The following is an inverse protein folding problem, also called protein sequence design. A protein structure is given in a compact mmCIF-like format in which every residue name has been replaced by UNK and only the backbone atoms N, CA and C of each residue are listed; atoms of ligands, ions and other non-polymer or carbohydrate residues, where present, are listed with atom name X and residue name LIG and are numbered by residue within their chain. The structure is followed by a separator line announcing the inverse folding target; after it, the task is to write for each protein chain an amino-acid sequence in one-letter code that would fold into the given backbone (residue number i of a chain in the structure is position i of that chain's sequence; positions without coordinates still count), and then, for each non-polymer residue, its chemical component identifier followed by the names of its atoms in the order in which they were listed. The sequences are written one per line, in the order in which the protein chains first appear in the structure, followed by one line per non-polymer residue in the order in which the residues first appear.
data_IF_170878052394
#
_entry.id   IF_170878052394
#
_cell.length_a   1.000
_cell.length_b   1.000
_cell.length_c   1.000
_cell.angle_alpha   90.00
_cell.angle_beta   90.00
_cell.angle_gamma   90.00
#
_symmetry.space_group_name_H-M   'P 1'
#
loop_
_entity.id
_entity.type
_entity.pdbx_description
1 polymer ?
#
# COMPACT_ATOMS: atom_id res chain seq x y z
N UNK A 1 -9.60 14.08 29.06
CA UNK A 1 -10.39 13.96 27.87
C UNK A 1 -10.37 12.49 27.64
N UNK A 2 -11.91 11.92 27.81
CA UNK A 2 -12.50 11.30 27.65
C UNK A 2 -11.96 10.12 26.17
N UNK A 3 -11.99 9.17 26.08
CA UNK A 3 -11.54 8.07 25.39
C UNK A 3 -12.37 7.79 24.07
N UNK A 4 -13.95 8.90 25.01
CA UNK A 4 -15.20 8.86 23.68
C UNK A 4 -15.59 10.10 23.16
N UNK A 5 -14.55 11.17 23.41
CA UNK A 5 -14.70 12.23 22.96
C UNK A 5 -14.21 12.36 20.68
N UNK A 6 -14.97 12.95 20.11
CA UNK A 6 -14.86 13.55 19.01
C UNK A 6 -13.62 13.89 18.34
N UNK A 7 -13.21 13.54 17.26
CA UNK A 7 -11.76 14.25 17.36
C UNK A 7 -11.75 15.88 16.90
N UNK A 8 -13.26 16.39 16.48
CA UNK A 8 -13.18 17.31 16.34
C UNK A 8 -14.82 17.74 16.64
N UNK A 9 -14.69 19.34 16.85
CA UNK A 9 -16.46 19.70 17.27
C UNK A 9 -16.74 20.75 15.93
N UNK A 10 -15.89 21.10 14.88
CA UNK A 10 -16.52 21.95 13.93
C UNK A 10 -17.66 21.27 12.73
N UNK A 11 -18.45 22.01 12.64
CA UNK A 11 -19.55 21.55 11.33
C UNK A 11 -18.56 22.01 10.49
N UNK A 12 -18.48 21.09 9.38
CA UNK A 12 -17.90 21.45 8.39
C UNK A 12 -18.30 21.59 6.83
N UNK A 13 -19.91 20.33 7.00
CA UNK A 13 -20.83 20.21 5.96
C UNK A 13 -21.13 21.49 5.82
N UNK A 14 -21.23 22.43 4.82
CA UNK A 14 -22.12 23.70 4.82
C UNK A 14 -23.64 22.77 4.54
N UNK A 15 -24.87 23.24 5.23
CA UNK A 15 -26.28 23.06 4.27
C UNK A 15 -26.04 23.82 3.04
N UNK A 16 -27.16 22.91 2.31
CA UNK A 16 -27.33 23.15 1.03
C UNK A 16 -28.61 24.37 1.25
N UNK A 17 -28.43 25.77 0.66
CA UNK A 17 -28.63 26.56 1.03
C UNK A 17 -30.32 26.46 0.70
N UNK A 18 -30.73 25.98 0.06
CA UNK A 18 -32.22 25.46 0.30
C UNK A 18 -32.54 24.42 1.71
N UNK A 19 -31.48 23.66 2.32
CA UNK A 19 -31.95 22.84 3.73
C UNK A 19 -31.42 23.49 4.74
N UNK A 20 -31.30 24.54 5.07
CA UNK A 20 -31.32 25.78 6.40
C UNK A 20 -32.09 24.96 7.27
N UNK A 21 -33.21 24.84 7.21
CA UNK A 21 -34.30 24.50 8.33
C UNK A 21 -34.68 23.25 8.04
N UNK A 22 -34.05 22.03 7.44
CA UNK A 22 -34.23 20.91 7.36
C UNK A 22 -32.96 19.85 8.46
N UNK A 23 -33.30 19.63 9.80
CA UNK A 23 -32.16 18.55 10.20
C UNK A 23 -31.78 17.62 9.13
N UNK A 24 -30.50 17.50 8.53
CA UNK A 24 -29.98 17.08 8.17
C UNK A 24 -30.14 15.39 8.33
N UNK A 25 -30.53 14.62 7.52
CA UNK A 25 -31.07 13.01 8.12
C UNK A 25 -30.20 12.47 8.28
N UNK A 26 -29.59 11.38 9.29
CA UNK A 26 -28.27 10.73 9.07
C UNK A 26 -28.75 9.74 7.87
N UNK A 27 -29.45 9.36 7.12
CA UNK A 27 -29.48 8.89 5.73
C UNK A 27 -28.74 9.48 4.85
N UNK A 28 -28.48 11.06 4.60
CA UNK A 28 -27.92 11.72 4.04
C UNK A 28 -26.67 11.40 3.90
N UNK A 29 -25.75 10.68 4.91
CA UNK A 29 -24.83 11.00 4.90
C UNK A 29 -23.90 9.42 5.04
N UNK A 30 -24.73 8.69 4.50
CA UNK A 30 -24.50 6.96 4.29
C UNK A 30 -24.68 6.58 2.76
N UNK A 31 -24.05 5.50 2.03
CA UNK A 31 -24.50 5.79 1.00
C UNK A 31 -25.50 5.29 0.28
N UNK A 32 -26.03 4.98 -0.77
CA UNK A 32 -27.17 4.76 -1.37
C UNK A 32 -27.62 3.28 -1.08
N UNK A 33 -27.08 2.22 -1.07
CA UNK A 33 -26.98 1.22 -0.94
C UNK A 33 -25.10 0.47 -0.38
N UNK A 34 -25.50 -0.64 0.31
CA UNK A 34 -24.16 -1.34 0.78
C UNK A 34 -24.50 -2.65 0.37
N UNK A 35 -23.63 -3.45 0.23
CA UNK A 35 -22.98 -5.28 0.01
C UNK A 35 -23.33 -5.70 1.22
N UNK A 36 -23.91 -6.91 1.96
CA UNK A 36 -23.83 -7.77 2.83
C UNK A 36 -23.69 -9.04 2.33
N UNK A 37 -23.14 -10.27 2.43
CA UNK A 37 -23.10 -11.39 2.14
C UNK A 37 -23.69 -11.88 0.44
N UNK A 38 -23.47 -10.78 -0.53
CA UNK A 38 -23.72 -10.55 -1.72
C UNK A 38 -24.88 -9.95 -2.44
N UNK A 39 -25.72 -9.99 -1.08
CA UNK A 39 -27.09 -8.76 -0.84
C UNK A 39 -27.21 -7.43 -1.26
N UNK A 40 -27.62 -6.64 -1.66
CA UNK A 40 -27.83 -5.59 -1.62
C UNK A 40 -29.12 -5.27 -0.64
N UNK A 41 -28.41 -4.21 0.05
CA UNK A 41 -29.10 -3.74 1.49
C UNK A 41 -29.09 -1.93 1.35
N UNK A 42 -30.14 -1.39 1.73
CA UNK A 42 -29.85 -0.46 2.42
C UNK A 42 -28.93 -0.32 3.53
N UNK A 43 -27.70 0.82 3.73
CA UNK A 43 -27.41 0.89 4.59
C UNK A 43 -27.84 1.93 5.69
N UNK A 44 -27.61 1.27 7.30
CA UNK A 44 -27.90 1.85 8.35
C UNK A 44 -27.03 2.18 9.30
N UNK A 45 -26.67 3.26 9.82
CA UNK A 45 -25.49 3.46 10.92
C UNK A 45 -25.22 2.78 11.76
N UNK A 46 -25.52 1.09 11.43
CA UNK A 46 -24.78 -0.12 12.20
C UNK A 46 -23.51 -0.48 12.30
N UNK A 47 -23.69 -0.88 13.62
CA UNK A 47 -21.94 -1.52 13.42
C UNK A 47 -21.57 -2.63 12.75
N UNK A 48 -22.09 -3.16 11.90
CA UNK A 48 -22.26 -4.37 10.54
C UNK A 48 -21.80 -3.39 9.92
N UNK A 49 -22.80 -2.28 9.31
CA UNK A 49 -22.02 -1.19 8.17
C UNK A 49 -20.81 -0.80 8.38
N UNK A 50 -20.77 -0.03 9.40
CA UNK A 50 -19.46 0.90 9.60
C UNK A 50 -18.13 -0.27 10.22
N UNK A 51 -18.77 -1.23 10.60
CA UNK A 51 -17.09 -2.57 10.65
C UNK A 51 -16.55 -2.77 9.33
N UNK A 52 -17.55 -3.13 8.27
CA UNK A 52 -17.58 -3.36 6.71
C UNK A 52 -16.78 -1.91 5.45
N UNK A 53 -16.86 -0.87 6.17
CA UNK A 53 -16.70 0.36 5.68
C UNK A 53 -15.53 0.91 6.24
N UNK A 54 -15.17 0.89 7.47
CA UNK A 54 -13.63 1.18 8.09
C UNK A 54 -12.71 0.39 8.77
N UNK A 55 -13.34 -0.91 8.80
CA UNK A 55 -12.07 -2.20 9.32
C UNK A 55 -11.53 -2.45 8.79
N UNK A 56 -9.91 -2.69 8.83
CA UNK A 56 -9.01 -2.76 8.20
C UNK A 56 -8.60 -4.20 8.38
N UNK A 57 -9.51 -4.99 8.08
CA UNK A 57 -9.30 -6.51 8.97
C UNK A 57 -7.92 -7.48 8.42
N UNK A 58 -7.87 -7.73 7.07
CA UNK A 58 -7.30 -7.93 6.24
C UNK A 58 -5.52 -7.49 6.81
N UNK A 59 -5.56 -6.59 6.70
CA UNK A 59 -4.13 -4.95 6.92
C UNK A 59 -3.93 -5.48 8.16
N UNK A 60 -4.42 -5.49 8.78
CA UNK A 60 -4.23 -5.92 10.77
C UNK A 60 -3.63 -7.03 10.76
N UNK A 61 -4.33 -8.20 9.59
CA UNK A 61 -3.44 -9.86 9.79
C UNK A 61 -2.59 -9.84 9.61
N UNK A 62 -1.41 -8.33 8.31
CA UNK A 62 -0.18 -8.74 8.31
C UNK A 62 0.41 -7.77 8.73
N UNK A 63 0.34 -7.21 9.50
CA UNK A 63 0.79 -5.66 10.44
C UNK A 63 2.19 -5.49 10.46
N UNK A 64 2.93 -7.04 10.98
CA UNK A 64 3.98 -7.40 11.42
C UNK A 64 5.07 -7.40 9.76
N UNK A 65 4.28 -7.18 8.51
CA UNK A 65 4.89 -7.55 7.25
C UNK A 65 4.39 -6.03 6.93
N UNK A 66 4.11 -5.20 7.17
CA UNK A 66 3.40 -3.80 6.60
C UNK A 66 5.23 -3.00 6.55
N UNK A 67 5.74 -3.35 7.13
CA UNK A 67 7.27 -2.77 7.07
C UNK A 67 7.86 -2.81 5.22
N UNK A 68 7.78 -4.22 4.98
CA UNK A 68 7.95 -4.58 3.51
C UNK A 68 7.34 -4.04 2.38
N UNK A 69 6.19 -3.54 2.79
CA UNK A 69 4.78 -3.12 2.01
C UNK A 69 5.14 -1.42 1.72
N UNK A 70 6.16 -0.70 2.35
CA UNK A 70 5.97 1.00 2.76
C UNK A 70 6.65 1.08 4.31
N UNK A 71 7.07 2.34 3.88
CA UNK A 71 7.94 3.00 5.28
C UNK A 71 6.89 3.42 6.20
N UNK A 72 6.97 3.69 7.06
CA UNK A 72 6.49 4.23 8.43
C UNK A 72 6.03 5.48 8.45
N UNK A 73 5.53 5.99 7.32
CA UNK A 73 5.87 7.50 6.81
C UNK A 73 4.13 8.04 6.40
N UNK A 74 3.52 9.01 6.78
CA UNK A 74 2.26 9.48 6.48
C UNK A 74 2.21 9.73 4.92
N UNK A 75 1.02 9.37 4.16
CA UNK A 75 0.94 9.35 2.74
C UNK A 75 1.84 10.79 2.26
N UNK A 76 2.45 10.69 1.17
CA UNK A 76 2.20 12.34 0.31
C UNK A 76 1.25 12.94 -0.33
N UNK A 77 1.62 14.43 -0.51
CA UNK A 77 -0.13 15.06 -0.59
C UNK A 77 -0.33 14.61 -2.53
N UNK A 78 -1.33 15.14 -2.40
CA UNK A 78 -1.76 14.70 -3.80
C UNK A 78 -1.23 15.15 -5.38
N UNK A 79 -0.83 16.42 -4.95
CA UNK A 79 0.04 17.14 -5.91
C UNK A 79 1.13 16.20 -6.36
N UNK A 80 1.74 15.49 -5.09
CA UNK A 80 3.43 14.94 -5.01
C UNK A 80 2.88 13.61 -5.74
N UNK A 81 1.86 12.95 -5.72
CA UNK A 81 1.42 11.77 -6.42
C UNK A 81 1.51 11.99 -7.78
N UNK A 82 0.80 13.20 -8.22
CA UNK A 82 0.53 13.52 -9.55
C UNK A 82 1.86 13.51 -10.33
N UNK A 83 2.70 14.49 -9.21
CA UNK A 83 4.45 14.38 -9.67
C UNK A 83 5.02 13.05 -9.99
N UNK A 84 4.95 11.99 -9.35
CA UNK A 84 5.45 10.76 -9.57
C UNK A 84 4.43 9.81 -10.33
N UNK A 85 4.02 10.99 -11.53
CA UNK A 85 2.87 10.22 -12.27
C UNK A 85 2.01 8.97 -12.22
N UNK A 86 1.56 9.12 -10.67
CA UNK A 86 0.33 8.33 -10.34
C UNK A 86 -0.91 8.68 -10.62
N UNK A 87 -1.58 8.37 -11.35
CA UNK A 87 -3.36 8.45 -11.52
C UNK A 87 -3.89 7.84 -9.97
N UNK A 88 -4.49 9.23 -9.47
CA UNK A 88 -5.31 8.66 -8.46
C UNK A 88 -7.17 8.46 -8.92
N UNK A 89 -7.06 7.11 -8.38
CA UNK A 89 -8.34 5.93 -8.92
C UNK A 89 -8.98 5.70 -7.52
N UNK A 90 -10.30 6.44 -7.85
CA UNK A 90 -11.60 6.02 -6.66
C UNK A 90 -11.95 4.38 -6.65
N UNK A 91 -12.03 4.20 -5.45
CA UNK A 91 -11.96 3.06 -4.42
C UNK A 91 -12.89 2.80 -3.42
N UNK A 92 -14.15 2.45 -3.22
CA UNK A 92 -14.39 2.03 -2.01
C UNK A 92 -14.23 1.04 -0.95
N UNK A 93 -13.40 0.29 -1.36
CA UNK A 93 -12.82 -0.69 -0.09
C UNK A 93 -11.64 -0.13 0.10
N UNK A 94 -12.05 0.02 1.60
CA UNK A 94 -11.17 0.50 2.87
C UNK A 94 -9.85 -0.02 2.59
N UNK A 95 -9.82 -1.47 2.23
CA UNK A 95 -8.57 -2.06 2.51
C UNK A 95 -7.47 -1.63 1.34
N UNK A 96 -8.10 -0.83 0.44
CA UNK A 96 -6.98 -0.46 -0.90
C UNK A 96 -6.66 1.23 -1.04
N UNK A 97 -6.99 1.78 0.58
CA UNK A 97 -7.25 2.98 0.21
C UNK A 97 -5.81 3.28 0.52
N UNK A 98 -4.92 4.57 0.17
CA UNK A 98 -3.56 4.72 0.13
C UNK A 98 -2.63 3.49 -0.42
N UNK A 99 -2.98 2.02 -1.29
CA UNK A 99 -2.12 0.93 -1.61
C UNK A 99 -2.14 1.72 -2.84
N UNK A 100 -1.05 1.07 -3.74
CA UNK A 100 -0.50 2.24 -4.83
C UNK A 100 0.00 0.51 -6.03
N UNK A 101 0.04 0.63 -7.39
CA UNK A 101 0.34 -0.35 -7.99
C UNK A 101 0.39 0.36 -9.07
N UNK A 102 1.71 0.25 -9.75
CA UNK A 102 2.63 0.83 -10.91
C UNK A 102 2.09 2.62 -10.81
N UNK A 103 1.79 3.09 -11.61
CA UNK A 103 1.30 4.08 -12.13
C UNK A 103 -0.12 4.62 -11.59
N UNK A 104 -0.96 3.93 -10.35
CA UNK A 104 -2.17 4.04 -9.80
C UNK A 104 -1.52 4.25 -8.41
N UNK A 105 -2.77 5.33 -8.12
CA UNK A 105 -2.91 5.54 -6.25
C UNK A 105 -4.27 4.56 -6.33
N UNK A 106 -5.04 3.96 -5.43
CA UNK A 106 -6.44 3.83 -4.74
C UNK A 106 -6.32 4.40 -3.60
N UNK A 107 -7.79 5.26 -3.44
CA UNK A 107 -8.36 6.27 -2.48
C UNK A 107 -9.86 5.71 -2.75
N UNK A 108 -10.06 5.93 -1.27
CA UNK A 108 -11.26 6.01 -0.62
C UNK A 108 -11.83 7.58 -0.38
N UNK A 109 -12.85 7.92 -1.34
CA UNK A 109 -13.48 8.89 -0.77
C UNK A 109 -13.82 9.40 0.32
N UNK A 110 -13.57 10.64 1.08
CA UNK A 110 -13.40 10.72 2.28
C UNK A 110 -15.65 11.12 2.49
N UNK A 111 -15.72 10.12 3.38
CA UNK A 111 -17.31 9.98 3.43
C UNK A 111 -17.53 10.92 4.53
N UNK A 112 -19.04 11.12 4.12
CA UNK A 112 -19.09 12.56 4.64
C UNK A 112 -19.93 12.19 6.43
N UNK A 113 -20.21 11.39 6.62
CA UNK A 113 -20.56 11.24 8.08
C UNK A 113 -19.00 10.89 8.71
N UNK A 114 -18.14 11.17 8.17
CA UNK A 114 -16.26 10.98 8.86
C UNK A 114 -16.10 12.86 9.43
N UNK A 115 -17.06 13.21 8.64
CA UNK A 115 -17.09 15.09 9.03
C UNK A 115 -17.90 14.80 9.26
N UNK A 116 -19.21 15.09 10.27
CA UNK A 116 -20.07 15.17 11.03
C UNK A 116 -19.78 15.02 12.59
N UNK A 117 -19.27 15.85 13.09
CA UNK A 117 -19.15 15.57 14.89
C UNK A 117 -19.88 14.64 15.54
N UNK A 118 -21.61 15.09 15.18
CA UNK A 118 -22.58 14.63 15.83
C UNK A 118 -22.67 12.87 15.76
N UNK A 119 -22.68 12.55 14.31
CA UNK A 119 -22.57 10.99 13.83
C UNK A 119 -21.25 10.43 14.60
N UNK A 120 -19.95 11.00 15.02
CA UNK A 120 -19.05 10.21 15.85
C UNK A 120 -19.54 10.02 16.81
N UNK A 121 -20.08 11.20 17.63
CA UNK A 121 -20.46 10.55 18.89
C UNK A 121 -21.38 9.65 19.12
N UNK A 122 -22.19 9.65 18.12
CA UNK A 122 -23.85 8.66 17.99
C UNK A 122 -23.20 7.43 17.65
N UNK A 123 -22.32 7.28 16.69
CA UNK A 123 -21.75 5.80 16.05
C UNK A 123 -20.16 4.99 15.94
N UNK A 124 -19.67 6.07 16.61
CA UNK A 124 -18.11 5.84 16.56
C UNK A 124 -17.68 5.93 17.68
N UNK A 125 -17.90 6.60 18.71
CA UNK A 125 -17.43 7.08 20.12
C UNK A 125 -17.96 6.21 21.47
N UNK A 126 -19.04 5.27 20.49
CA UNK A 126 -19.78 4.36 21.72
C UNK A 126 -18.58 3.17 21.69
N UNK A 127 -17.91 3.05 20.78
CA UNK A 127 -17.16 1.77 20.14
C UNK A 127 -15.66 1.34 21.22
N UNK A 128 -15.58 3.01 21.71
CA UNK A 128 -13.98 3.12 22.04
C UNK A 128 -13.63 2.84 23.78
N UNK A 129 -15.48 2.12 23.99
CA UNK A 129 -15.26 1.55 25.97
C UNK A 129 -14.81 0.02 25.73
N UNK A 130 -14.95 -0.79 25.10
CA UNK A 130 -14.44 -2.68 24.97
C UNK A 130 -13.62 -2.47 25.08
N UNK A 131 -13.11 -2.91 26.52
CA UNK A 131 -12.02 -3.38 26.98
C UNK A 131 -11.80 -4.89 26.38
N UNK A 132 -11.33 -5.05 25.33
CA UNK A 132 -11.55 -6.34 24.81
C UNK A 132 -9.49 -6.15 24.41
N UNK A 133 -8.68 -6.82 25.13
CA UNK A 133 -7.35 -7.29 25.25
C UNK A 133 -6.69 -7.07 23.61
N UNK A 134 -7.41 -7.04 22.60
CA UNK A 134 -6.71 -7.05 21.76
C UNK A 134 -7.35 -6.07 20.66
N UNK A 135 -7.13 -4.77 21.22
CA UNK A 135 -8.06 -3.41 21.19
C UNK A 135 -7.49 -2.46 20.08
N UNK A 136 -6.99 -2.96 19.18
CA UNK A 136 -6.73 -2.27 17.51
C UNK A 136 -7.35 -2.62 16.75
N UNK A 137 -7.76 -4.04 16.36
CA UNK A 137 -7.65 -4.78 15.54
C UNK A 137 -9.41 -4.76 15.30
N UNK A 138 -10.01 -4.24 16.03
CA UNK A 138 -11.71 -4.29 15.89
C UNK A 138 -12.31 -2.95 16.10
N UNK A 139 -11.22 -2.29 16.64
CA UNK A 139 -11.47 -0.52 17.01
C UNK A 139 -11.81 0.74 16.02
N UNK A 140 -12.93 0.62 15.89
CA UNK A 140 -13.60 1.62 14.45
C UNK A 140 -13.49 3.12 14.71
N UNK A 141 -13.23 3.42 15.81
CA UNK A 141 -12.34 4.83 16.35
C UNK A 141 -11.41 4.79 15.98
N UNK A 142 -10.28 3.94 16.36
CA UNK A 142 -9.20 4.04 15.45
C UNK A 142 -8.64 4.26 14.42
N UNK A 143 -9.71 3.38 13.63
CA UNK A 143 -9.55 3.18 11.92
C UNK A 143 -10.29 4.51 11.41
N UNK A 144 -11.35 5.21 11.80
CA UNK A 144 -11.81 6.65 11.50
C UNK A 144 -10.96 7.31 11.74
N UNK A 145 -10.31 7.69 13.11
CA UNK A 145 -8.96 8.91 13.15
C UNK A 145 -7.96 8.18 12.24
N UNK A 146 -7.62 7.12 11.72
CA UNK A 146 -6.50 6.64 11.06
C UNK A 146 -6.63 7.09 9.42
N UNK A 147 -8.25 6.96 9.26
CA UNK A 147 -8.38 7.03 7.90
C UNK A 147 -8.51 9.00 8.04
N UNK A 148 -9.01 9.41 8.82
CA UNK A 148 -9.36 11.36 8.52
C UNK A 148 -7.74 11.68 8.50
N UNK A 149 -6.96 10.96 9.51
CA UNK A 149 -5.32 11.08 9.32
C UNK A 149 -4.91 11.28 8.13
N UNK A 150 -5.07 10.37 7.39
CA UNK A 150 -4.62 10.37 5.77
C UNK A 150 -5.10 11.28 5.27
N UNK A 151 -6.17 11.87 5.17
CA UNK A 151 -6.73 12.42 4.12
C UNK A 151 -6.02 14.35 5.04
N UNK A 152 -5.95 14.49 5.89
CA UNK A 152 -4.66 15.29 6.41
C UNK A 152 -3.58 15.35 5.84
N UNK A 153 -2.87 14.68 5.90
CA UNK A 153 -1.35 14.24 5.17
C UNK A 153 -1.58 14.60 3.26
N UNK A 154 -2.86 14.42 3.17
CA UNK A 154 -2.82 13.99 1.24
C UNK A 154 -3.13 15.47 1.20
N UNK A 155 -3.91 15.86 1.69
CA UNK A 155 -4.50 17.41 1.64
C UNK A 155 -3.94 18.49 2.21
N UNK A 156 -2.18 18.71 2.28
CA UNK A 156 -1.80 19.68 2.48
C UNK A 156 -1.89 21.01 2.14
N UNK A 157 -2.06 21.29 1.12
CA UNK A 157 -2.30 22.60 0.01
C UNK A 157 -3.32 22.70 -0.12
N UNK A 158 -3.71 23.78 -0.94
CA UNK A 158 -4.63 24.88 -1.88
C UNK A 158 -4.92 23.95 -3.14
N UNK A 159 -3.74 23.70 -3.57
CA UNK A 159 -3.30 22.59 -4.79
C UNK A 159 -3.65 20.99 -5.01
N UNK A 160 -3.40 20.34 -3.80
CA UNK A 160 -3.93 19.01 -3.17
C UNK A 160 -5.79 19.11 -3.13
N UNK A 161 -6.01 20.11 -2.20
CA UNK A 161 -7.97 20.40 -2.13
C UNK A 161 -8.73 20.56 -3.40
N UNK A 162 -8.10 21.37 -4.15
CA UNK A 162 -8.17 21.61 -5.58
C UNK A 162 -8.66 19.95 -6.68
N UNK A 163 -6.87 19.03 -6.70
CA UNK A 163 -7.06 18.33 -6.89
C UNK A 163 -8.12 16.73 -6.09
N UNK A 164 -8.03 17.29 -4.86
CA UNK A 164 -9.27 16.17 -4.23
C UNK A 164 -10.64 16.23 -4.77
N UNK A 165 -10.72 17.64 -4.82
CA UNK A 165 -12.42 18.17 -5.18
C UNK A 165 -12.43 17.65 -7.03
N UNK A 166 -11.76 17.54 -8.07
CA UNK A 166 -11.65 17.46 -8.97
C UNK A 166 -11.05 15.82 -9.30
N UNK A 167 -10.89 14.92 -8.31
CA UNK A 167 -10.90 13.66 -8.92
C UNK A 167 -12.33 12.72 -7.59
N UNK A 168 -13.10 13.73 -7.02
CA UNK A 168 -14.05 13.65 -6.29
C UNK A 168 -14.18 12.81 -4.56
N UNK A 169 -13.07 13.02 -4.11
CA UNK A 169 -12.35 12.44 -2.89
C UNK A 169 -13.08 12.93 -1.59
N UNK A 170 -13.40 14.57 -1.76
CA UNK A 170 -14.01 15.36 -0.63
C UNK A 170 -15.43 15.70 -1.26
N UNK A 171 -16.33 15.77 -0.61
CA UNK A 171 -17.82 16.45 -0.83
C UNK A 171 -17.94 17.64 -1.00
N UNK A 172 -18.65 18.14 -2.36
CA UNK A 172 -18.74 18.82 -2.76
C UNK A 172 -18.74 20.32 -1.39
N UNK A 173 -19.68 19.87 -0.38
CA UNK A 173 -20.04 21.03 0.48
C UNK A 173 -18.89 21.50 1.34
N UNK A 174 -17.70 21.21 1.44
CA UNK A 174 -16.55 21.52 2.01
C UNK A 174 -15.62 22.83 1.43
N UNK A 175 -15.29 23.59 2.08
CA UNK A 175 -14.79 24.88 1.66
C UNK A 175 -13.10 24.55 1.86
N UNK A 176 -12.31 25.26 1.51
CA UNK A 176 -10.91 25.32 1.70
C UNK A 176 -10.92 25.89 3.24
N UNK A 177 -11.19 26.72 3.64
CA UNK A 177 -11.27 27.13 4.95
C UNK A 177 -11.90 26.68 6.21
N UNK A 178 -12.91 25.90 5.85
CA UNK A 178 -13.53 24.89 6.64
C UNK A 178 -12.67 23.65 6.58
N UNK A 179 -11.39 23.10 5.77
CA UNK A 179 -10.58 22.21 5.57
C UNK A 179 -9.69 22.46 6.84
N UNK A 180 -9.20 23.54 6.33
CA UNK A 180 -8.00 24.53 6.75
C UNK A 180 -8.40 23.95 8.62
N UNK A 181 -9.38 24.45 9.08
CA UNK A 181 -9.92 24.38 10.61
C UNK A 181 -10.26 23.11 11.15
N UNK A 182 -11.01 22.33 10.02
CA UNK A 182 -10.98 20.80 10.50
C UNK A 182 -9.27 20.30 11.32
N UNK A 183 -8.81 20.33 9.92
CA UNK A 183 -7.23 19.70 9.83
C UNK A 183 -6.83 20.05 11.17
N UNK A 184 -6.50 21.57 11.21
CA UNK A 184 -6.01 22.40 12.85
C UNK A 184 -6.31 21.58 13.77
N UNK A 185 -8.00 21.98 13.76
CA UNK A 185 -8.81 20.98 15.45
C UNK A 185 -8.17 19.43 15.55
N UNK A 186 -8.08 18.52 14.57
CA UNK A 186 -8.01 17.39 14.27
C UNK A 186 -6.37 17.18 15.17
N UNK A 187 -5.56 17.32 13.99
CA UNK A 187 -4.36 17.86 14.20
C UNK A 187 -3.45 18.10 15.75
N UNK A 188 -4.52 18.61 16.20
CA UNK A 188 -3.73 19.83 17.85
C UNK A 188 -3.84 18.46 18.63
N UNK A 189 -4.87 17.46 18.70
CA UNK A 189 -5.19 16.69 19.67
C UNK A 189 -4.69 15.04 19.00
N UNK A 190 -4.05 15.08 17.94
CA UNK A 190 -3.91 13.79 17.19
C UNK A 190 -2.75 13.52 17.68
N UNK A 191 -2.60 11.65 18.14
CA UNK A 191 -2.10 10.81 18.63
C UNK A 191 -1.47 9.55 17.70
N UNK A 192 -0.61 8.96 17.87
CA UNK A 192 -0.20 8.34 16.81
C UNK A 192 -0.55 6.12 17.51
N UNK A 193 -0.95 6.95 18.85
CA UNK A 193 -1.04 5.96 19.88
C UNK A 193 -3.00 5.30 19.71
N UNK A 194 -3.43 6.39 18.94
CA UNK A 194 -4.84 6.20 18.94
C UNK A 194 -5.41 6.23 17.86
N UNK A 195 -4.50 5.89 16.79
CA UNK A 195 -5.28 5.25 15.38
C UNK A 195 -4.27 3.96 15.12
N UNK A 196 -5.24 2.94 13.91
CA UNK A 196 -5.19 1.81 14.20
C UNK A 196 -3.38 2.29 12.91
N UNK A 197 -2.84 0.63 13.92
CA UNK A 197 -1.55 0.75 13.02
C UNK A 197 -0.89 0.84 11.25
N UNK A 198 -2.33 0.51 10.88
CA UNK A 198 -2.23 0.23 9.62
C UNK A 198 -1.76 2.07 9.06
N UNK A 199 -2.23 2.91 10.00
CA UNK A 199 -2.22 4.04 9.03
C UNK A 199 -0.88 4.89 9.71
N UNK A 200 -0.02 4.12 10.38
CA UNK A 200 1.19 4.51 10.37
C UNK A 200 1.84 4.25 8.83
N UNK A 201 1.81 3.58 8.35
CA UNK A 201 2.34 3.04 6.97
C UNK A 201 1.02 3.65 6.20
N UNK A 202 1.12 5.09 5.25
CA UNK A 202 0.73 5.59 4.55
C UNK A 202 0.62 5.03 3.16
N UNK A 203 1.62 4.91 1.94
CA UNK A 203 1.88 4.38 0.75
C UNK A 203 2.26 2.95 1.45
N UNK A 204 1.16 2.05 0.77
CA UNK A 204 1.62 0.40 0.80
C UNK A 204 1.40 0.37 -0.88
N UNK A 205 3.13 -0.30 -0.95
CA UNK A 205 2.75 -0.96 -2.77
C UNK A 205 2.11 -2.39 -2.46
N UNK A 206 1.36 -2.62 -3.61
CA UNK A 206 0.01 -3.96 -3.91
C UNK A 206 0.81 -4.93 -4.46
N UNK A 207 2.34 -5.07 -4.76
CA UNK A 207 3.06 -5.99 -6.11
C UNK A 207 3.45 -6.86 -4.49
N UNK A 208 3.76 -6.29 -3.02
CA UNK A 208 4.39 -6.30 -2.23
C UNK A 208 3.47 -7.25 -1.14
N UNK A 209 2.36 -6.53 -0.90
CA UNK A 209 1.51 -7.23 -0.27
C UNK A 209 0.66 -8.11 -0.46
N UNK A 210 0.81 -8.30 -2.06
CA UNK A 210 0.63 -9.09 -2.88
C UNK A 210 1.32 -11.03 -2.54
N UNK A 211 2.65 -11.06 -2.40
CA UNK A 211 3.44 -11.63 -2.31
C UNK A 211 3.79 -11.92 -0.49
N UNK A 212 3.35 -11.00 -0.23
CA UNK A 212 2.61 -11.29 1.46
C UNK A 212 2.12 -12.44 1.69
N UNK A 213 0.65 -12.19 1.10
CA UNK A 213 -0.42 -12.88 0.88
C UNK A 213 -0.42 -14.30 0.36
N UNK A 214 0.62 -14.13 -0.54
CA UNK A 214 1.35 -15.72 -1.13
C UNK A 214 1.52 -16.51 -0.24
N UNK A 215 3.05 -16.05 0.13
CA UNK A 215 3.76 -16.55 1.16
C UNK A 215 3.34 -17.66 1.89
N UNK A 216 2.50 -16.15 2.90
CA UNK A 216 1.74 -16.39 4.65
C UNK A 216 0.58 -17.32 4.36
N UNK A 217 -0.32 -16.82 3.18
CA UNK A 217 -1.91 -17.37 3.40
C UNK A 217 -1.65 -18.99 2.10
N UNK A 218 -0.49 -19.03 1.81
CA UNK A 218 -0.58 -20.30 0.64
C UNK A 218 -1.38 -20.39 -0.20
N UNK A 219 -1.92 -18.78 -0.69
CA UNK A 219 -3.01 -18.54 -1.55
C UNK A 219 -2.22 -17.92 -2.88
N UNK A 220 -1.25 -18.94 -3.83
CA UNK A 220 -0.28 -18.82 -4.67
C UNK A 220 -1.15 -18.06 -5.70
N UNK A 221 -2.40 -18.12 -6.28
CA UNK A 221 -3.04 -17.84 -7.50
C UNK A 221 -4.54 -16.90 -6.84
N UNK A 222 -4.23 -16.38 -5.45
CA UNK A 222 -5.81 -15.76 -5.05
C UNK A 222 -4.71 -14.22 -4.16
N UNK A 223 -4.22 -13.39 -4.34
CA UNK A 223 -3.27 -12.21 -4.00
C UNK A 223 -4.19 -11.08 -3.09
N UNK A 224 -3.60 -10.59 -2.76
CA UNK A 224 -4.40 -9.34 -2.40
C UNK A 224 -5.41 -8.36 -2.72
N UNK A 225 -5.18 -8.02 -3.81
CA UNK A 225 -6.54 -7.75 -4.88
C UNK A 225 -6.66 -7.92 -6.01
N UNK A 226 -7.61 -8.89 -6.90
CA UNK A 226 -7.65 -9.31 -8.37
C UNK A 226 -7.62 -7.98 -8.98
N UNK A 227 -7.73 -6.88 -8.90
CA UNK A 227 -7.17 -5.36 -9.21
C UNK A 227 -5.60 -5.46 -10.12
N UNK A 228 -4.75 -6.03 -9.51
CA UNK A 228 -3.31 -6.63 -10.31
C UNK A 228 -2.86 -8.00 -10.96
N UNK A 229 -4.21 -8.82 -10.68
CA UNK A 229 -4.16 -10.18 -11.22
C UNK A 229 -3.59 -10.53 -12.14
N UNK A 230 -4.19 -9.75 -13.23
CA UNK A 230 -4.01 -10.14 -14.39
C UNK A 230 -2.24 -9.62 -15.34
N UNK A 231 -1.68 -8.38 -14.54
CA UNK A 231 -0.56 -8.25 -14.59
C UNK A 231 0.70 -8.88 -14.45
N UNK A 232 0.22 -10.03 -12.97
CA UNK A 232 1.26 -10.18 -12.20
C UNK A 232 1.75 -11.68 -13.23
N UNK A 233 1.33 -12.61 -13.83
CA UNK A 233 1.70 -13.55 -15.05
C UNK A 233 2.32 -12.96 -15.84
N UNK A 234 1.70 -12.06 -16.63
CA UNK A 234 2.30 -11.50 -17.84
C UNK A 234 4.00 -10.43 -17.63
N UNK A 235 4.46 -9.79 -16.11
CA UNK A 235 5.13 -9.00 -15.73
C UNK A 235 6.28 -10.57 -15.72
N UNK A 236 5.62 -11.36 -14.49
CA UNK A 236 7.10 -12.70 -14.37
C UNK A 236 7.16 -13.25 -15.82
N UNK A 237 6.08 -13.83 -16.39
CA UNK A 237 7.17 -14.46 -17.74
C UNK A 237 7.64 -13.40 -18.33
N UNK A 238 7.18 -12.35 -18.70
CA UNK A 238 8.25 -11.52 -19.76
C UNK A 238 9.53 -11.26 -19.19
N UNK A 239 9.52 -10.79 -17.33
CA UNK A 239 10.71 -10.62 -16.75
C UNK A 239 11.68 -11.93 -16.53
N UNK A 240 11.04 -12.78 -16.59
CA UNK A 240 11.73 -14.02 -16.45
C UNK A 240 12.27 -14.44 -17.44
N UNK A 241 11.77 -14.69 -18.60
CA UNK A 241 12.15 -14.82 -19.92
C UNK A 241 12.87 -14.49 -20.31
N UNK A 242 13.32 -13.27 -20.19
CA UNK A 242 14.81 -12.36 -20.49
C UNK A 242 16.15 -13.14 -19.88
N UNK A 243 15.81 -13.44 -18.48
CA UNK A 243 16.58 -14.15 -17.83
C UNK A 243 16.78 -15.89 -18.83
N UNK A 244 15.93 -16.23 -18.45
CA UNK A 244 15.87 -17.71 -19.28
C UNK A 244 16.44 -17.93 -20.94
N UNK A 245 15.73 -16.44 -21.08
CA UNK A 245 16.65 -16.96 -22.77
C UNK A 245 18.40 -16.43 -22.51
N UNK A 246 18.01 -15.61 -21.43
CA UNK A 246 19.65 -15.78 -21.46
C UNK A 246 20.65 -16.68 -21.06
N UNK A 247 20.10 -17.92 -19.85
CA UNK A 247 20.62 -18.93 -19.88
C UNK A 247 20.76 -19.84 -21.33
N UNK A 248 19.51 -19.74 -21.80
CA UNK A 248 19.80 -20.87 -22.74
C UNK A 248 20.31 -20.19 -24.30
N UNK A 249 20.75 -19.54 -24.49
CA UNK A 249 22.02 -18.59 -25.20
C UNK A 249 23.34 -19.04 -25.28
N UNK A 250 23.34 -18.88 -23.77
CA UNK A 250 24.72 -19.13 -22.76
C UNK A 250 24.77 -20.85 -22.96
N UNK A 251 24.13 -20.95 -22.74
CA UNK A 251 24.26 -22.64 -22.80
C UNK A 251 24.60 -23.59 -24.63
N UNK A 252 23.81 -23.05 -25.46
CA UNK A 252 23.65 -22.97 -26.19
C UNK A 252 24.84 -22.32 -27.09
N UNK A 253 25.55 -21.88 -27.11
CA UNK A 253 26.96 -20.54 -27.36
C UNK A 253 27.96 -21.92 -26.65
N UNK A 254 28.07 -22.26 -25.19
CA UNK A 254 28.87 -23.39 -24.54
C UNK A 254 28.72 -24.71 -25.50
N UNK A 255 27.57 -25.49 -25.62
CA UNK A 255 27.16 -26.71 -26.84
C UNK A 255 27.71 -26.39 -27.75
N UNK A 256 27.78 -25.28 -28.75
CA UNK A 256 28.16 -25.05 -29.85
C UNK A 256 29.40 -24.92 -29.74
N UNK A 257 30.26 -24.28 -29.18
CA UNK A 257 31.93 -24.11 -28.92
C UNK A 257 32.26 -25.63 -28.65
N UNK A 258 31.64 -26.49 -27.47
CA UNK A 258 32.49 -27.59 -26.97
C UNK A 258 31.98 -28.55 -28.53
N UNK A 259 30.54 -28.62 -29.26
CA UNK A 259 30.61 -29.22 -30.91
C UNK A 259 31.82 -28.99 -32.09
N UNK A 260 32.07 -27.65 -31.55
CA UNK A 260 33.12 -26.94 -32.71
C UNK A 260 34.86 -27.71 -32.40
N UNK A 261 34.78 -27.68 -30.71
CA UNK A 261 35.67 -28.22 -30.25
C UNK A 261 36.36 -29.74 -30.70
N UNK A 262 35.01 -30.73 -31.02
CA UNK A 262 34.99 -31.82 -31.19
C UNK A 262 34.51 -32.77 -32.52
N UNK A 263 34.43 -31.74 -33.71
CA UNK A 263 34.40 -31.71 -35.06
C UNK A 263 35.50 -31.56 -35.83
N UNK A 264 36.76 -31.08 -35.41
CA UNK A 264 37.69 -30.53 -35.95
C UNK A 264 38.62 -32.02 -36.05
N UNK A 265 38.90 -32.86 -37.17
CA UNK A 265 40.03 -33.82 -37.08
C UNK A 265 41.43 -33.20 -37.98
N UNK A 266 41.58 -32.18 -38.16
CA UNK A 266 42.36 -31.55 -39.49
C UNK A 266 43.24 -30.80 -38.13
N UNK A 267 42.85 -31.13 -37.06
CA UNK A 267 44.08 -30.02 -35.84
C UNK A 267 44.31 -30.92 -34.70
N UNK A 268 44.35 -32.14 -35.45
CA UNK A 268 44.85 -33.50 -34.52
C UNK A 268 46.65 -33.68 -33.84
N UNK A 269 46.80 -33.08 -34.79
CA UNK A 269 48.54 -33.40 -34.40
C UNK A 269 49.33 -31.90 -33.80
N UNK A 270 48.55 -30.65 -34.11
CA UNK A 270 48.95 -29.89 -33.04
C UNK A 270 48.77 -29.51 -31.77
N UNK A 271 50.02 -29.75 -31.06
CA UNK A 271 49.27 -29.65 -29.13
C UNK A 271 49.12 -27.97 -28.88
N UNK A 272 49.86 -26.95 -29.28
CA UNK A 272 50.16 -25.60 -28.80
C UNK A 272 48.19 -25.31 -29.38
N UNK A 273 47.65 -25.93 -30.56
CA UNK A 273 46.30 -25.41 -30.88
C UNK A 273 45.32 -25.95 -30.01
N UNK A 274 45.35 -27.58 -29.22
CA UNK A 274 44.47 -28.25 -28.76
C UNK A 274 44.97 -27.76 -27.22
N UNK A 275 46.00 -26.88 -26.53
CA UNK A 275 45.97 -26.52 -25.57
C UNK A 275 45.38 -25.13 -25.09
N UNK A 276 45.56 -24.34 -26.20
CA UNK A 276 45.04 -23.36 -26.46
C UNK A 276 43.38 -23.07 -26.41
N UNK A 277 43.41 -23.88 -27.11
CA UNK A 277 41.60 -24.14 -27.16
C UNK A 277 40.84 -24.93 -26.17
N UNK A 278 41.57 -25.66 -25.36
CA UNK A 278 40.82 -26.37 -24.07
C UNK A 278 40.98 -25.08 -22.89
N UNK A 279 41.76 -24.51 -23.36
CA UNK A 279 41.91 -23.27 -21.91
C UNK A 279 41.23 -22.29 -22.45
N UNK A 280 40.64 -21.93 -23.99
CA UNK A 280 39.73 -20.97 -24.22
C UNK A 280 38.15 -21.36 -23.76
N UNK A 281 38.13 -22.46 -23.76
CA UNK A 281 36.70 -23.47 -23.67
C UNK A 281 36.68 -23.22 -22.24
N UNK A 282 37.42 -23.54 -21.37
CA UNK A 282 37.14 -23.86 -19.91
C UNK A 282 37.52 -22.18 -19.37
N UNK A 283 37.88 -21.23 -19.73
CA UNK A 283 37.81 -19.46 -19.60
C UNK A 283 36.34 -19.47 -19.73
N UNK A 284 35.92 -19.88 -21.20
CA UNK A 284 34.28 -19.16 -21.29
C UNK A 284 33.56 -19.76 -20.41
N UNK A 285 33.94 -20.90 -20.34
CA UNK A 285 32.68 -21.92 -19.43
C UNK A 285 32.24 -20.97 -17.69
N UNK A 286 33.90 -20.87 -17.53
CA UNK A 286 34.19 -20.20 -16.18
C UNK A 286 33.87 -18.67 -15.54
N UNK A 287 33.97 -17.69 -16.60
CA UNK A 287 33.97 -16.77 -16.26
C UNK A 287 32.85 -16.40 -16.41
N UNK A 288 31.68 -16.33 -16.84
CA UNK A 288 30.41 -16.00 -16.72
C UNK A 288 29.80 -16.72 -15.53
N UNK A 289 30.46 -17.83 -14.84
CA UNK A 289 29.98 -18.34 -13.82
C UNK A 289 30.19 -17.36 -12.26
N UNK A 290 31.80 -16.89 -12.80
CA UNK A 290 32.44 -15.94 -11.63
C UNK A 290 31.89 -14.53 -11.92
N UNK A 291 31.37 -14.14 -12.77
CA UNK A 291 30.63 -12.85 -12.84
C UNK A 291 29.38 -12.73 -12.43
N UNK A 292 28.35 -14.25 -12.54
CA UNK A 292 27.35 -13.90 -12.20
C UNK A 292 27.36 -14.41 -10.48
N UNK A 293 28.37 -15.09 -10.17
CA UNK A 293 28.78 -14.94 -8.31
C UNK A 293 28.95 -13.59 -8.07
N UNK A 294 29.80 -12.77 -8.76
CA UNK A 294 29.85 -11.91 -8.41
C UNK A 294 28.62 -11.03 -8.48
N UNK A 295 28.12 -11.28 -9.21
CA UNK A 295 26.71 -10.12 -9.37
C UNK A 295 25.17 -10.45 -7.81
N UNK A 296 25.73 -11.73 -8.01
CA UNK A 296 24.97 -12.12 -6.80
C UNK A 296 24.97 -11.42 -5.64
N UNK A 297 26.97 -11.77 -5.31
CA UNK A 297 27.03 -11.17 -3.70
C UNK A 297 26.84 -9.81 -4.04
N UNK A 298 26.96 -9.02 -4.77
CA UNK A 298 26.68 -7.26 -5.07
C UNK A 298 25.59 -7.48 -4.93
N UNK A 299 24.43 -7.74 -5.78
CA UNK A 299 23.10 -7.81 -5.36
C UNK A 299 22.79 -8.19 -3.41
N UNK A 300 23.00 -9.20 -3.13
CA UNK A 300 22.84 -9.57 -1.53
C UNK A 300 23.63 -8.66 -0.76
N UNK A 301 24.53 -7.72 -0.72
CA UNK A 301 25.10 -7.03 0.14
C UNK A 301 24.21 -5.86 -0.16
N UNK A 302 24.03 -5.52 -0.97
CA UNK A 302 23.08 -4.15 -1.75
C UNK A 302 21.60 -4.66 -0.69
N UNK A 303 21.41 -5.57 -0.83
CA UNK A 303 19.77 -6.38 -0.43
C UNK A 303 20.35 -5.95 1.18
N UNK A 304 21.20 -6.56 1.83
CA UNK A 304 21.47 -6.64 3.13
C UNK A 304 21.56 -5.08 3.65
N UNK A 305 22.29 -4.36 3.07
CA UNK A 305 22.41 -3.33 3.76
C UNK A 305 21.53 -1.91 3.69
N UNK A 306 20.02 -2.47 2.63
CA UNK A 306 19.30 -1.58 2.39
C UNK A 306 17.84 -1.83 3.55
N UNK A 307 18.12 -3.17 3.47
CA UNK A 307 17.26 -3.57 4.78
C UNK A 307 17.61 -3.49 5.75
N UNK A 308 18.92 -3.59 6.26
CA UNK A 308 19.56 -3.16 7.29
C UNK A 308 18.99 -1.32 7.98
N UNK A 309 19.12 -0.90 6.61
CA UNK A 309 19.06 0.49 6.43
C UNK A 309 17.48 0.87 6.72
N UNK A 310 16.36 0.18 6.38
CA UNK A 310 15.06 0.49 6.40
C UNK A 310 14.37 -0.22 7.62
N UNK A 311 14.96 -1.01 8.50
CA UNK A 311 15.05 -1.72 9.81
C UNK A 311 15.21 -1.14 10.60
N UNK A 312 16.44 -0.38 10.64
CA UNK A 312 17.25 0.69 11.40
C UNK A 312 16.01 2.02 11.39
N UNK A 313 15.49 2.70 9.97
CA UNK A 313 14.86 3.45 9.48
C UNK A 313 13.22 3.60 10.72
N UNK A 314 12.84 2.50 10.51
CA UNK A 314 11.94 1.47 10.45
C UNK A 314 11.53 2.03 12.79
N UNK A 315 12.57 1.04 13.27
CA UNK A 315 12.97 1.28 14.74
C UNK A 315 12.91 3.21 15.21
N UNK A 316 13.52 3.34 14.72
CA UNK A 316 13.69 4.94 14.79
C UNK A 316 12.41 5.96 14.46
N UNK A 317 11.75 5.83 13.96
CA UNK A 317 10.32 6.21 13.61
C UNK A 317 9.54 5.84 14.27
N UNK A 318 9.33 4.75 14.41
CA UNK A 318 8.35 4.27 15.57
C UNK A 318 8.39 4.89 17.17
N UNK A 319 10.15 4.53 17.29
CA UNK A 319 10.44 5.44 18.77
C UNK A 319 9.86 7.02 18.45
N UNK A 320 10.05 7.33 17.56
CA UNK A 320 9.80 9.16 17.27
C UNK A 320 7.85 9.20 17.15
N UNK A 321 7.59 8.30 17.15
CA UNK A 321 6.09 8.37 17.10
C UNK A 321 5.26 7.86 18.35
N UNK A 322 6.25 7.00 19.49
CA UNK A 322 5.87 6.77 20.64
C UNK A 322 4.84 5.56 20.71
N UNK A 323 5.22 4.72 19.68
CA UNK A 323 4.59 3.27 19.91
C UNK A 323 5.48 2.32 19.25
N UNK A 324 4.95 1.35 20.10
CA UNK A 324 5.94 -0.02 20.25
C UNK A 324 6.01 -1.10 19.04
N UNK A 325 6.61 -2.04 19.06
CA UNK A 325 6.64 -2.79 17.82
C UNK A 325 5.88 -4.08 19.02
N UNK A 326 4.49 -3.76 18.03
CA UNK A 326 3.95 -5.37 18.20
C UNK A 326 3.84 -6.86 17.86
#
# INVERSE_FOLDING_TARGET
MDLSSPPYTLQVLEPDYHEKHIKRSEASLLPATSRVNDDIVIPQSDTEFLENELLVKRLNDIHDLLWICGRPMPPRPLHHQRLLSRDIVICEDVALHMVWWRNRIFLKPLPPYLLDPDFWKAHIGITADAQHIDGYRGNLDACARGFLFSYTALIAYRSDFRIAKECGLLPDAISWESWKALTAQFLENHRYDRINPRYWYGELRLSRLNKIYSFRKGYLFRGYSRVASHSVYGDLLRDNFSVLAGILGYVVVALSAMQVGLSVERLEGNQAFQDTSYGLTVFSLIVPLIAAGFIFLFVLVMFVSNWRATKAYEKRRLKAIGVDHF
#
